data_IF_528295773115
#
_entry.id   IF_528295773115
#
_cell.length_a   1.000
_cell.length_b   1.000
_cell.length_c   1.000
_cell.angle_alpha   90.00
_cell.angle_beta   90.00
_cell.angle_gamma   90.00
#
_symmetry.space_group_name_H-M   'P 1'
#
loop_
_entity.id
_entity.type
_entity.pdbx_description
1 polymer ?
#
# COMPACT_ATOMS: atom_id res chain seq x y z
N UNK A 1 47.27 -34.17 42.66
CA UNK A 1 46.37 -34.66 43.68
C UNK A 1 47.22 -34.43 44.81
N UNK A 2 47.45 -33.57 45.80
CA UNK A 2 48.40 -33.57 46.95
C UNK A 2 47.75 -34.74 47.71
N UNK A 3 48.86 -35.62 47.97
CA UNK A 3 48.30 -36.93 49.29
C UNK A 3 47.77 -36.64 50.50
N UNK A 4 47.46 -35.10 51.04
CA UNK A 4 46.89 -34.91 52.23
C UNK A 4 45.22 -34.65 51.62
N UNK A 5 45.61 -33.98 50.55
CA UNK A 5 44.25 -33.99 49.54
C UNK A 5 43.07 -35.59 49.88
N UNK A 6 43.58 -36.31 49.58
CA UNK A 6 43.51 -37.78 49.10
C UNK A 6 43.12 -38.29 50.71
N UNK A 7 43.80 -38.12 51.56
CA UNK A 7 43.70 -38.65 53.18
C UNK A 7 42.40 -37.97 53.55
N UNK A 8 42.34 -36.29 53.52
CA UNK A 8 41.00 -35.94 54.40
C UNK A 8 39.58 -36.62 53.03
N UNK A 9 39.97 -36.88 51.90
CA UNK A 9 39.01 -37.26 51.23
C UNK A 9 38.13 -38.87 52.00
N UNK A 10 39.71 -39.69 51.87
CA UNK A 10 39.25 -40.56 52.78
C UNK A 10 38.74 -40.54 54.31
N UNK A 11 38.96 -39.54 54.79
CA UNK A 11 38.48 -39.64 56.42
C UNK A 11 37.19 -38.93 56.37
N UNK A 12 37.08 -38.26 55.08
CA UNK A 12 35.75 -38.00 54.87
C UNK A 12 34.31 -39.37 54.66
N UNK A 13 35.15 -40.01 53.51
CA UNK A 13 34.12 -41.20 53.21
C UNK A 13 34.43 -42.07 54.41
N UNK A 14 34.97 -42.29 55.24
CA UNK A 14 34.84 -43.27 56.42
C UNK A 14 33.91 -42.46 57.68
N UNK A 15 34.04 -41.47 58.08
CA UNK A 15 32.75 -41.00 58.39
C UNK A 15 31.23 -40.82 58.16
N UNK A 16 31.07 -40.31 57.03
CA UNK A 16 29.97 -40.33 56.02
C UNK A 16 29.10 -42.03 55.69
N UNK A 17 29.97 -43.17 55.70
CA UNK A 17 29.56 -44.45 55.02
C UNK A 17 28.57 -44.81 55.80
N UNK A 18 28.20 -45.10 57.34
CA UNK A 18 27.14 -45.57 57.77
C UNK A 18 25.75 -44.61 57.63
N UNK A 19 25.72 -44.03 57.11
CA UNK A 19 24.58 -42.78 56.87
C UNK A 19 24.24 -42.84 55.28
N UNK A 20 25.02 -43.09 54.58
CA UNK A 20 24.46 -43.26 53.02
C UNK A 20 25.32 -44.36 52.07
N UNK A 21 23.88 -44.51 51.57
CA UNK A 21 24.21 -45.92 50.56
C UNK A 21 24.06 -45.25 49.09
N UNK A 22 25.26 -45.68 48.53
CA UNK A 22 25.86 -45.21 47.23
C UNK A 22 26.01 -46.02 46.36
N UNK A 23 25.47 -46.88 45.24
CA UNK A 23 26.03 -47.26 43.99
C UNK A 23 26.42 -46.79 43.08
N UNK A 24 27.15 -47.47 42.30
CA UNK A 24 27.33 -47.29 41.18
C UNK A 24 26.74 -47.90 39.60
N UNK A 25 25.91 -47.47 38.52
CA UNK A 25 25.29 -47.89 37.42
C UNK A 25 26.19 -49.59 36.67
N UNK A 26 27.60 -49.21 37.20
CA UNK A 26 28.10 -50.66 36.97
C UNK A 26 28.04 -51.58 37.50
N UNK A 27 27.73 -51.09 38.75
CA UNK A 27 27.25 -52.44 40.13
C UNK A 27 26.13 -53.27 39.83
N UNK A 28 25.35 -52.36 39.38
CA UNK A 28 23.30 -52.87 39.34
C UNK A 28 23.55 -53.38 38.11
N UNK A 29 23.58 -52.87 36.53
CA UNK A 29 22.84 -53.08 35.55
C UNK A 29 23.94 -53.30 34.23
N UNK A 30 24.94 -54.26 34.52
CA UNK A 30 25.69 -54.98 33.49
C UNK A 30 25.21 -54.76 31.99
N UNK A 31 24.14 -54.72 31.56
CA UNK A 31 23.50 -54.82 29.99
C UNK A 31 23.23 -53.27 29.41
N UNK A 32 24.20 -52.50 30.29
CA UNK A 32 24.25 -50.96 29.55
C UNK A 32 25.01 -50.52 29.05
N UNK A 33 24.68 -49.97 27.54
CA UNK A 33 25.73 -49.38 26.40
C UNK A 33 27.14 -48.84 27.16
N UNK A 34 28.22 -48.79 26.44
CA UNK A 34 28.86 -47.74 27.12
C UNK A 34 28.98 -46.27 26.67
N UNK A 35 28.85 -45.29 27.64
CA UNK A 35 28.67 -43.44 27.38
C UNK A 35 30.24 -43.09 26.78
N UNK A 36 29.26 -42.85 25.14
CA UNK A 36 30.80 -41.95 24.47
C UNK A 36 30.23 -40.30 24.07
N UNK A 37 31.60 -39.75 24.83
CA UNK A 37 31.63 -38.46 24.40
C UNK A 37 32.22 -37.61 23.78
N UNK A 38 31.71 -37.02 22.91
CA UNK A 38 31.87 -36.46 21.65
C UNK A 38 32.09 -34.90 21.60
N UNK A 39 33.67 -34.15 21.90
CA UNK A 39 34.04 -33.14 22.14
C UNK A 39 34.08 -32.71 20.58
N UNK A 40 33.45 -31.78 20.19
CA UNK A 40 33.05 -30.76 18.69
C UNK A 40 33.56 -29.61 19.04
N UNK A 41 34.65 -28.84 18.53
CA UNK A 41 35.00 -27.89 18.41
C UNK A 41 34.55 -26.86 17.19
N UNK A 42 33.76 -25.56 17.73
CA UNK A 42 33.04 -24.69 16.53
C UNK A 42 33.47 -23.51 16.79
N UNK A 43 33.85 -22.95 15.48
CA UNK A 43 34.49 -21.23 14.85
C UNK A 43 33.18 -20.50 15.49
N UNK A 44 33.48 -19.59 16.02
CA UNK A 44 32.37 -18.39 16.26
C UNK A 44 32.39 -17.43 14.73
N UNK A 45 31.40 -17.26 14.68
CA UNK A 45 30.41 -16.15 13.53
C UNK A 45 30.99 -14.79 13.36
N UNK A 46 31.45 -14.46 12.32
CA UNK A 46 32.18 -12.66 11.98
C UNK A 46 31.47 -12.17 13.24
N UNK A 47 29.54 -12.46 12.74
CA UNK A 47 29.10 -10.90 13.32
C UNK A 47 29.55 -11.61 15.21
N UNK A 48 29.38 -12.58 15.62
CA UNK A 48 29.35 -12.85 16.79
C UNK A 48 31.47 -12.62 17.48
N UNK A 49 32.16 -12.73 16.26
CA UNK A 49 33.97 -12.42 16.85
C UNK A 49 33.20 -10.75 16.80
N UNK A 50 33.02 -9.94 16.32
CA UNK A 50 32.69 -8.62 16.43
C UNK A 50 31.80 -7.74 17.28
N UNK A 51 30.88 -8.51 17.84
CA UNK A 51 30.25 -8.54 19.54
C UNK A 51 31.06 -8.50 20.47
N UNK A 52 31.82 -9.98 20.43
CA UNK A 52 32.52 -9.99 21.65
C UNK A 52 33.97 -9.64 21.63
N UNK A 53 34.40 -9.11 20.66
CA UNK A 53 35.56 -8.34 20.82
C UNK A 53 35.36 -7.03 20.86
N UNK A 54 34.02 -6.32 20.68
CA UNK A 54 33.62 -4.62 21.04
C UNK A 54 32.75 -5.27 22.03
N UNK A 55 32.82 -5.89 23.00
CA UNK A 55 32.14 -6.64 24.52
C UNK A 55 33.70 -6.36 25.43
N UNK A 56 34.68 -7.23 25.33
CA UNK A 56 35.76 -7.15 25.50
C UNK A 56 36.77 -5.95 25.52
N UNK A 57 36.69 -5.21 24.61
CA UNK A 57 37.37 -3.56 24.24
C UNK A 57 36.91 -3.04 25.70
N UNK A 58 35.83 -2.99 25.97
CA UNK A 58 34.99 -1.74 26.93
C UNK A 58 35.85 -1.54 27.92
N UNK A 59 36.15 -0.64 28.47
CA UNK A 59 37.01 -0.43 29.41
C UNK A 59 36.41 -0.58 31.00
N UNK A 60 35.29 -0.41 31.00
CA UNK A 60 34.55 -0.64 32.00
C UNK A 60 34.17 -2.46 32.73
N UNK A 61 34.12 -3.31 31.45
CA UNK A 61 34.32 -4.79 31.46
C UNK A 61 35.62 -5.39 31.90
N UNK A 62 37.10 -4.73 31.15
CA UNK A 62 37.93 -5.05 31.82
C UNK A 62 38.30 -4.45 33.15
N UNK A 63 37.88 -3.60 33.98
CA UNK A 63 38.17 -3.01 35.23
C UNK A 63 37.48 -4.42 36.24
N UNK A 64 36.42 -4.62 35.54
CA UNK A 64 35.28 -5.13 36.28
C UNK A 64 35.37 -6.60 36.45
N UNK A 65 36.29 -7.24 35.19
CA UNK A 65 37.37 -8.62 35.58
C UNK A 65 38.68 -8.26 36.50
N UNK A 66 39.38 -7.27 36.70
CA UNK A 66 40.60 -7.06 37.26
C UNK A 66 40.00 -6.98 38.73
N UNK A 67 38.98 -6.03 39.27
CA UNK A 67 38.52 -5.90 40.42
C UNK A 67 38.03 -6.47 41.40
N UNK A 68 37.98 -7.92 41.05
CA UNK A 68 38.20 -9.02 41.83
C UNK A 68 36.90 -9.39 42.71
N UNK A 69 35.55 -8.25 42.49
CA UNK A 69 34.18 -8.49 42.48
C UNK A 69 33.51 -9.75 41.96
N UNK A 70 33.27 -11.37 42.22
CA UNK A 70 32.92 -12.31 41.64
C UNK A 70 31.49 -12.08 41.30
N UNK A 71 30.79 -11.66 41.58
CA UNK A 71 29.34 -11.48 41.00
C UNK A 71 29.71 -10.56 39.91
N UNK A 72 30.38 -9.40 40.07
CA UNK A 72 30.73 -8.55 37.89
C UNK A 72 31.09 -9.57 37.48
N UNK A 73 32.24 -10.00 38.25
CA UNK A 73 33.03 -11.62 36.73
C UNK A 73 31.89 -12.33 36.02
N UNK A 74 30.97 -12.92 36.98
CA UNK A 74 30.04 -13.61 36.96
C UNK A 74 29.11 -12.99 35.62
N UNK A 75 28.16 -12.34 35.97
CA UNK A 75 27.68 -10.88 35.20
C UNK A 75 28.26 -10.75 33.82
N UNK A 76 29.86 -10.81 33.51
CA UNK A 76 30.50 -10.65 32.30
C UNK A 76 30.68 -11.87 31.50
N UNK A 77 30.77 -12.71 32.48
CA UNK A 77 31.10 -14.44 31.61
C UNK A 77 29.50 -14.63 31.13
N UNK A 78 28.50 -14.47 31.55
CA UNK A 78 27.37 -14.76 31.00
C UNK A 78 26.99 -14.06 30.08
N UNK A 79 27.31 -12.98 29.77
CA UNK A 79 27.42 -12.18 28.45
C UNK A 79 27.92 -12.85 27.72
N UNK A 80 28.95 -13.01 27.58
CA UNK A 80 30.29 -14.07 26.80
C UNK A 80 29.58 -14.81 26.45
N UNK A 81 29.07 -15.59 27.54
CA UNK A 81 28.02 -17.15 26.85
C UNK A 81 26.82 -16.75 26.14
N UNK A 82 25.84 -15.93 26.09
CA UNK A 82 25.30 -15.77 25.22
C UNK A 82 25.82 -15.17 24.05
N UNK A 83 26.87 -14.36 23.91
CA UNK A 83 27.25 -14.18 22.19
C UNK A 83 27.50 -15.77 21.70
N UNK A 84 28.41 -16.71 22.84
CA UNK A 84 28.64 -17.74 21.81
C UNK A 84 27.56 -18.71 21.57
N UNK A 85 26.69 -18.79 22.35
CA UNK A 85 25.42 -19.71 22.15
C UNK A 85 24.55 -19.11 21.01
N UNK A 86 24.12 -18.01 21.04
CA UNK A 86 23.82 -17.22 19.68
C UNK A 86 23.25 -15.48 20.23
N UNK A 87 24.02 -14.71 18.65
CA UNK A 87 24.18 -13.20 18.96
C UNK A 87 23.19 -12.44 19.13
N UNK A 88 22.32 -12.87 18.93
CA UNK A 88 20.37 -11.98 19.31
C UNK A 88 19.93 -12.46 20.62
N UNK A 89 20.73 -13.56 21.56
CA UNK A 89 20.63 -13.24 22.82
C UNK A 89 20.99 -11.84 23.56
N UNK A 90 22.17 -11.02 22.93
CA UNK A 90 22.74 -10.23 23.17
C UNK A 90 22.26 -9.06 22.66
N UNK A 91 22.13 -8.53 21.09
CA UNK A 91 21.56 -7.78 20.39
C UNK A 91 20.91 -8.52 19.25
N UNK A 92 19.65 -7.67 19.58
CA UNK A 92 19.01 -7.75 17.97
C UNK A 92 19.32 -7.48 16.70
N UNK A 93 18.80 -7.87 16.18
CA UNK A 93 19.59 -7.41 14.30
C UNK A 93 18.68 -6.61 14.13
N UNK A 94 18.82 -5.12 13.97
CA UNK A 94 18.27 -3.38 13.59
C UNK A 94 17.77 -4.10 12.15
N UNK A 95 16.60 -3.41 11.70
CA UNK A 95 15.74 -3.49 10.40
C UNK A 95 16.78 -2.74 9.70
N UNK A 96 16.79 -2.73 8.28
CA UNK A 96 17.34 -2.34 7.06
C UNK A 96 16.14 -1.34 6.89
N UNK A 97 15.67 -0.48 7.51
CA UNK A 97 15.20 0.24 7.15
C UNK A 97 15.24 2.04 6.39
N UNK A 98 14.46 2.50 5.14
CA UNK A 98 15.06 3.84 4.80
C UNK A 98 15.27 4.81 5.89
N UNK A 99 16.37 5.88 5.86
CA UNK A 99 16.40 6.57 6.50
C UNK A 99 15.54 7.55 6.78
N UNK A 100 14.82 8.01 8.14
CA UNK A 100 13.93 8.73 7.96
C UNK A 100 14.27 10.23 8.04
N UNK A 101 14.14 10.77 6.96
CA UNK A 101 13.68 12.30 6.73
C UNK A 101 13.11 13.02 7.51
N UNK A 102 12.47 13.66 8.67
CA UNK A 102 11.75 14.25 8.99
C UNK A 102 10.83 15.58 7.52
N UNK A 103 11.82 16.03 7.54
CA UNK A 103 10.75 17.04 6.40
C UNK A 103 12.02 17.06 5.17
N UNK A 104 11.07 17.60 3.99
CA UNK A 104 11.46 17.89 2.74
C UNK A 104 11.80 19.06 2.22
N UNK A 105 13.17 19.18 1.36
CA UNK A 105 13.13 20.89 1.00
C UNK A 105 12.25 21.23 0.65
N UNK A 106 11.42 20.52 -0.46
CA UNK A 106 10.13 21.72 -1.02
C UNK A 106 9.21 21.93 -0.32
N UNK A 107 9.23 21.37 0.77
CA UNK A 107 8.21 21.95 2.09
C UNK A 107 8.71 23.65 2.58
N UNK A 108 9.85 23.52 2.70
CA UNK A 108 10.73 25.55 2.88
C UNK A 108 10.28 26.25 1.88
N UNK A 109 9.65 25.70 0.42
CA UNK A 109 9.20 27.08 -0.75
C UNK A 109 8.07 26.84 -0.59
N UNK A 110 7.10 26.00 -0.09
CA UNK A 110 5.51 25.84 -0.26
C UNK A 110 5.11 27.29 -0.24
N UNK A 111 5.38 27.91 1.01
CA UNK A 111 5.15 29.49 1.11
C UNK A 111 5.59 30.13 -0.27
N UNK A 112 6.30 30.24 -0.31
CA UNK A 112 7.13 31.15 -1.86
C UNK A 112 5.96 30.48 -3.05
N UNK A 113 6.17 29.58 -3.10
CA UNK A 113 5.05 28.77 -4.63
C UNK A 113 4.04 29.28 -4.08
N UNK A 114 3.32 29.42 -3.07
CA UNK A 114 1.38 29.79 -2.82
C UNK A 114 1.75 31.08 -3.46
N UNK A 115 2.50 32.12 -2.71
CA UNK A 115 2.36 33.35 -2.68
C UNK A 115 2.72 33.76 -4.32
N UNK A 116 3.91 33.07 -4.81
CA UNK A 116 3.98 33.42 -6.31
C UNK A 116 2.71 32.71 -7.18
N UNK A 117 2.20 31.57 -6.93
CA UNK A 117 1.05 31.18 -7.78
C UNK A 117 -0.40 32.29 -7.48
N UNK A 118 -0.69 33.04 -6.45
CA UNK A 118 -1.18 33.88 -5.71
C UNK A 118 -1.11 35.25 -6.89
N UNK A 119 0.27 35.47 -7.03
CA UNK A 119 0.19 37.30 -7.90
C UNK A 119 0.25 36.58 -9.18
N UNK A 120 0.95 35.55 -9.76
CA UNK A 120 1.13 35.51 -11.31
C UNK A 120 0.15 34.93 -11.80
N UNK A 121 -0.61 34.39 -11.29
CA UNK A 121 -2.17 33.34 -11.64
C UNK A 121 -3.82 33.98 -11.04
N UNK A 122 -3.05 35.17 -10.46
CA UNK A 122 -4.67 35.90 -10.67
C UNK A 122 -5.02 36.80 -12.03
N UNK A 123 -6.38 36.03 -12.32
CA UNK A 123 -6.47 36.34 -12.95
C UNK A 123 -8.63 36.83 -12.86
N UNK A 124 -8.70 38.06 -12.89
CA UNK A 124 -10.22 38.39 -12.99
C UNK A 124 -11.36 37.52 -13.89
N UNK A 125 -12.41 37.17 -13.10
CA UNK A 125 -13.37 35.81 -14.33
C UNK A 125 -13.78 36.97 -15.43
N UNK A 126 -13.73 38.59 -15.51
CA UNK A 126 -14.17 39.21 -16.15
C UNK A 126 -13.28 38.99 -17.42
N UNK A 127 -11.41 39.25 -17.05
CA UNK A 127 -10.65 39.17 -18.28
C UNK A 127 -10.70 37.42 -18.78
N UNK A 128 -10.94 36.83 -18.26
CA UNK A 128 -10.29 34.88 -18.04
C UNK A 128 -11.65 34.57 -18.95
N UNK A 129 -11.66 34.41 -20.13
CA UNK A 129 -12.65 33.12 -20.71
C UNK A 129 -12.56 32.18 -20.75
N UNK A 130 -13.95 31.27 -20.53
CA UNK A 130 -13.75 29.97 -19.99
C UNK A 130 -14.01 29.24 -21.50
N UNK A 131 -12.74 28.87 -22.34
CA UNK A 131 -12.81 28.25 -23.35
C UNK A 131 -13.30 26.76 -23.58
N UNK A 132 -13.29 26.20 -22.41
CA UNK A 132 -14.38 25.01 -22.24
C UNK A 132 -15.93 24.93 -22.56
N UNK A 133 -16.25 26.56 -21.54
CA UNK A 133 -17.60 26.29 -21.75
C UNK A 133 -18.07 27.01 -23.42
N UNK A 134 -16.98 27.72 -23.62
CA UNK A 134 -17.61 28.03 -25.43
C UNK A 134 -17.73 27.24 -26.38
N UNK A 135 -17.55 25.94 -25.77
CA UNK A 135 -16.78 24.52 -27.11
C UNK A 135 -15.19 25.08 -27.91
N UNK A 136 -14.78 26.01 -27.49
CA UNK A 136 -13.88 26.06 -27.86
C UNK A 136 -12.45 25.44 -27.81
N UNK A 137 -12.54 24.93 -26.74
CA UNK A 137 -11.53 23.44 -26.57
C UNK A 137 -11.61 22.29 -26.80
N UNK A 138 -12.21 21.55 -27.71
CA UNK A 138 -12.94 20.45 -28.30
C UNK A 138 -12.11 19.35 -27.84
N UNK A 139 -11.16 19.28 -27.38
CA UNK A 139 -10.22 18.06 -27.34
C UNK A 139 -10.69 17.85 -25.79
N UNK A 140 -10.99 18.55 -25.01
CA UNK A 140 -10.82 18.36 -23.78
C UNK A 140 -12.33 17.64 -23.19
N UNK A 141 -12.99 16.99 -24.34
CA UNK A 141 -14.48 16.46 -23.89
C UNK A 141 -14.24 15.50 -25.40
N UNK A 142 -13.32 14.62 -25.18
CA UNK A 142 -13.28 13.38 -26.30
C UNK A 142 -13.46 12.49 -25.36
N UNK A 143 -13.99 12.36 -24.32
CA UNK A 143 -14.99 11.05 -23.75
C UNK A 143 -16.29 10.73 -23.83
N UNK A 144 -16.89 11.77 -24.76
CA UNK A 144 -18.07 11.38 -25.60
C UNK A 144 -17.86 10.88 -26.84
N UNK A 145 -18.96 9.59 -27.13
CA UNK A 145 -18.89 8.70 -28.45
C UNK A 145 -19.34 9.94 -29.09
N UNK A 146 -19.02 9.58 -30.64
CA UNK A 146 -19.78 10.74 -31.31
C UNK A 146 -21.24 10.45 -31.73
N UNK A 147 -21.16 9.27 -31.95
CA UNK A 147 -22.62 8.32 -31.95
C UNK A 147 -24.13 9.08 -30.60
N UNK A 148 -23.48 9.11 -29.77
CA UNK A 148 -24.27 9.75 -28.57
C UNK A 148 -24.50 11.03 -28.80
N UNK A 149 -23.50 12.01 -28.98
CA UNK A 149 -23.27 13.35 -29.73
C UNK A 149 -24.67 13.64 -30.45
N UNK A 150 -24.38 12.71 -31.50
CA UNK A 150 -25.33 12.97 -32.97
C UNK A 150 -26.61 12.61 -32.25
N UNK A 151 -27.18 11.57 -32.01
CA UNK A 151 -28.07 11.15 -31.46
C UNK A 151 -29.31 12.19 -30.71
N UNK A 152 -27.67 12.40 -29.28
CA UNK A 152 -29.00 13.57 -28.39
C UNK A 152 -29.42 14.83 -29.78
N UNK A 153 -28.42 15.23 -30.06
CA UNK A 153 -28.47 16.06 -31.37
C UNK A 153 -29.74 16.22 -31.80
N UNK A 154 -29.96 14.96 -32.26
CA UNK A 154 -31.36 14.85 -33.02
C UNK A 154 -32.67 15.04 -32.43
N UNK A 155 -32.56 14.76 -31.12
CA UNK A 155 -33.60 14.62 -29.76
C UNK A 155 -33.55 16.30 -29.17
N UNK A 156 -33.09 17.00 -29.44
CA UNK A 156 -32.81 18.36 -28.77
C UNK A 156 -34.25 18.85 -29.34
N UNK A 157 -34.72 19.59 -27.97
CA UNK A 157 -35.96 20.38 -27.66
C UNK A 157 -35.59 21.82 -28.28
N UNK A 158 -34.68 22.27 -28.73
CA UNK A 158 -34.69 23.80 -28.80
C UNK A 158 -35.65 24.11 -29.85
N UNK A 159 -35.90 23.31 -31.46
CA UNK A 159 -37.12 24.26 -31.52
C UNK A 159 -38.30 24.21 -31.15
N UNK A 160 -38.76 23.06 -30.24
CA UNK A 160 -40.47 23.42 -29.56
C UNK A 160 -40.20 25.02 -28.44
N UNK A 161 -39.15 24.75 -27.74
CA UNK A 161 -38.72 25.75 -26.80
C UNK A 161 -38.68 27.16 -27.12
N UNK A 162 -38.02 26.84 -28.64
CA UNK A 162 -38.07 28.44 -29.41
C UNK A 162 -39.58 28.93 -29.43
N UNK A 163 -40.83 28.07 -30.28
CA UNK A 163 -41.85 28.26 -30.37
C UNK A 163 -42.58 28.83 -29.23
N UNK A 164 -42.24 28.08 -28.03
CA UNK A 164 -43.49 28.56 -27.02
C UNK A 164 -42.57 29.42 -26.25
N UNK A 165 -41.52 30.12 -26.86
CA UNK A 165 -40.72 31.45 -26.11
C UNK A 165 -41.34 32.80 -27.13
N UNK A 166 -41.28 32.28 -27.99
CA UNK A 166 -41.78 33.54 -29.32
C UNK A 166 -43.43 33.31 -29.11
N UNK A 167 -44.42 32.91 -28.92
CA UNK A 167 -45.64 32.67 -27.96
C UNK A 167 -45.87 33.31 -26.76
N UNK A 168 -44.81 33.03 -26.42
CA UNK A 168 -44.87 33.71 -24.84
C UNK A 168 -44.70 34.96 -24.66
N UNK A 169 -43.66 35.55 -25.70
CA UNK A 169 -43.16 37.21 -26.00
C UNK A 169 -44.47 37.75 -26.84
N UNK A 170 -45.03 37.44 -27.57
CA UNK A 170 -46.31 37.94 -28.16
C UNK A 170 -47.10 38.39 -27.14
N UNK A 171 -47.57 37.28 -26.14
CA UNK A 171 -48.55 37.27 -24.78
C UNK A 171 -48.07 38.17 -23.50
N UNK A 172 -46.83 38.59 -23.62
CA UNK A 172 -46.41 39.83 -22.18
C UNK A 172 -46.55 41.05 -23.12
N UNK A 173 -47.06 41.78 -22.07
CA UNK A 173 -46.94 43.02 -22.64
C UNK A 173 -45.95 43.68 -22.01
N UNK A 174 -44.73 44.01 -22.66
CA UNK A 174 -43.51 44.30 -22.08
C UNK A 174 -43.69 46.22 -21.21
N UNK A 175 -43.78 46.44 -21.42
CA UNK A 175 -44.27 48.17 -21.29
C UNK A 175 -44.87 48.26 -19.78
N UNK A 176 -46.47 47.58 -19.54
CA UNK A 176 -46.97 47.52 -18.61
C UNK A 176 -46.17 47.14 -17.20
N UNK A 177 -46.00 47.91 -16.58
CA UNK A 177 -45.49 48.00 -14.95
C UNK A 177 -46.59 48.21 -14.10
N UNK A 178 -46.54 47.82 -12.86
CA UNK A 178 -47.53 47.84 -11.56
C UNK A 178 -48.50 48.78 -11.54
N UNK A 179 -49.83 48.29 -11.88
CA UNK A 179 -50.98 49.64 -11.61
C UNK A 179 -51.98 49.08 -10.36
N UNK A 180 -51.72 49.95 -9.73
CA UNK A 180 -53.03 49.34 -8.39
C UNK A 180 -54.17 50.25 -8.07
N UNK A 181 -54.31 50.55 -9.25
CA UNK A 181 -55.59 51.74 -8.82
C UNK A 181 -56.88 51.02 -9.50
N UNK A 182 -57.06 49.82 -9.04
CA UNK A 182 -58.41 48.93 -9.69
C UNK A 182 -57.47 47.40 -9.07
N UNK A 183 -58.44 46.30 -8.17
CA UNK A 183 -58.22 45.07 -8.26
C UNK A 183 -58.05 44.18 -9.63
N UNK A 184 -58.80 44.65 -10.99
CA UNK A 184 -58.73 44.45 -11.87
C UNK A 184 -56.49 44.81 -12.83
N UNK A 185 -56.53 45.71 -11.98
CA UNK A 185 -55.24 46.22 -12.63
C UNK A 185 -54.28 45.50 -11.87
N UNK A 186 -54.50 45.36 -10.84
CA UNK A 186 -53.62 44.41 -10.10
C UNK A 186 -53.81 42.95 -10.57
N UNK A 187 -54.72 42.62 -10.90
CA UNK A 187 -54.26 40.64 -11.38
C UNK A 187 -53.80 41.13 -12.88
N UNK A 188 -54.46 42.14 -13.79
CA UNK A 188 -53.73 41.79 -14.72
C UNK A 188 -52.33 41.93 -14.64
N UNK A 189 -51.92 43.26 -13.73
CA UNK A 189 -50.23 43.58 -13.41
C UNK A 189 -49.81 42.09 -13.16
N UNK A 190 -50.60 41.16 -12.19
CA UNK A 190 -49.59 40.20 -11.54
C UNK A 190 -49.69 39.01 -12.41
N UNK A 191 -50.84 38.66 -13.30
CA UNK A 191 -50.76 37.94 -14.40
C UNK A 191 -49.12 38.27 -15.43
N UNK A 192 -49.25 39.18 -15.98
CA UNK A 192 -48.16 40.04 -17.01
C UNK A 192 -46.82 39.65 -16.24
N UNK A 193 -46.89 40.15 -14.82
CA UNK A 193 -45.31 39.29 -14.13
C UNK A 193 -45.04 37.97 -14.43
N UNK A 194 -46.14 36.94 -13.84
CA UNK A 194 -46.08 35.61 -14.29
C UNK A 194 -45.21 35.60 -15.49
N UNK A 195 -46.37 35.63 -16.60
CA UNK A 195 -45.81 35.77 -17.89
C UNK A 195 -44.28 36.03 -18.22
N UNK A 196 -43.50 37.51 -17.81
CA UNK A 196 -42.52 37.83 -17.73
C UNK A 196 -41.91 36.66 -16.68
N UNK A 197 -41.82 36.12 -16.19
CA UNK A 197 -41.07 34.94 -15.34
C UNK A 197 -41.03 33.94 -16.25
N UNK A 198 -42.15 33.63 -16.68
CA UNK A 198 -42.08 31.96 -17.66
C UNK A 198 -41.22 32.28 -18.72
N UNK A 199 -41.14 33.18 -19.15
CA UNK A 199 -40.42 34.18 -20.20
C UNK A 199 -38.79 33.77 -19.64
N UNK A 200 -38.62 34.05 -18.89
CA UNK A 200 -36.94 34.18 -18.56
C UNK A 200 -36.53 32.50 -17.95
N UNK A 201 -37.60 31.64 -17.66
CA UNK A 201 -37.60 30.36 -17.79
C UNK A 201 -37.16 29.56 -18.57
N UNK A 202 -38.37 29.86 -19.98
CA UNK A 202 -37.73 29.55 -20.81
C UNK A 202 -36.22 30.17 -21.76
N UNK A 203 -36.24 31.34 -21.62
CA UNK A 203 -34.76 31.41 -22.15
C UNK A 203 -33.67 31.02 -21.54
N UNK A 204 -33.66 30.73 -19.54
CA UNK A 204 -32.47 30.16 -19.25
C UNK A 204 -32.99 28.50 -19.87
N UNK A 205 -34.03 27.38 -20.13
CA UNK A 205 -34.31 26.07 -20.50
C UNK A 205 -33.46 26.29 -21.76
N UNK A 206 -33.48 27.28 -22.86
CA UNK A 206 -33.03 27.27 -24.13
C UNK A 206 -31.36 27.39 -24.03
N UNK A 207 -31.16 28.55 -23.40
CA UNK A 207 -29.65 28.65 -23.02
C UNK A 207 -29.12 27.17 -22.70
N UNK A 208 -29.56 26.22 -21.62
CA UNK A 208 -29.06 25.13 -21.01
C UNK A 208 -28.97 23.83 -22.64
N UNK A 209 -30.30 23.73 -22.78
CA UNK A 209 -30.11 23.23 -23.98
C UNK A 209 -29.36 23.15 -25.26
N UNK A 210 -28.91 24.70 -25.55
CA UNK A 210 -28.04 25.15 -26.55
C UNK A 210 -26.46 24.59 -26.34
N UNK A 211 -26.45 25.33 -25.12
CA UNK A 211 -25.24 25.06 -24.47
C UNK A 211 -24.67 23.21 -24.82
N UNK A 212 -25.70 22.32 -24.13
CA UNK A 212 -25.86 20.38 -24.17
C UNK A 212 -25.19 20.11 -25.20
N UNK A 213 -25.95 20.56 -26.52
CA UNK A 213 -25.90 20.54 -27.62
C UNK A 213 -25.14 21.05 -28.47
N UNK A 214 -24.76 21.85 -27.89
CA UNK A 214 -23.14 23.18 -28.75
C UNK A 214 -22.27 22.00 -28.75
N UNK A 215 -21.66 21.08 -27.61
CA UNK A 215 -20.67 20.18 -27.23
C UNK A 215 -20.80 18.85 -28.21
N UNK A 216 -19.13 18.92 -29.00
CA UNK A 216 -19.25 18.16 -29.99
C UNK A 216 -17.38 17.78 -30.04
N UNK A 217 -17.39 16.14 -29.72
CA UNK A 217 -16.14 15.73 -29.65
C UNK A 217 -15.63 15.52 -31.21
N UNK A 218 -14.01 15.64 -31.48
CA UNK A 218 -13.49 15.62 -32.56
C UNK A 218 -13.72 14.35 -33.25
N UNK A 219 -12.75 13.57 -32.43
CA UNK A 219 -12.73 12.20 -32.45
C UNK A 219 -14.01 11.06 -31.72
N UNK A 220 -13.74 11.36 -30.63
CA UNK A 220 -14.92 10.79 -29.77
C UNK A 220 -14.10 9.57 -28.77
N UNK A 221 -14.83 9.16 -28.02
CA UNK A 221 -14.43 7.81 -26.95
C UNK A 221 -14.22 6.44 -27.34
N UNK A 222 -15.12 6.41 -28.74
CA UNK A 222 -15.27 5.16 -29.38
C UNK A 222 -13.73 4.86 -30.63
N UNK A 223 -13.74 6.00 -30.88
CA UNK A 223 -11.93 5.52 -31.56
C UNK A 223 -11.03 5.55 -30.57
N UNK A 224 -10.76 6.33 -29.84
CA UNK A 224 -10.09 6.52 -28.61
C UNK A 224 -9.97 4.82 -28.02
N UNK A 225 -11.16 4.48 -27.82
CA UNK A 225 -11.43 2.85 -27.45
C UNK A 225 -10.58 2.18 -28.67
N UNK A 226 -10.70 2.26 -29.63
CA UNK A 226 -10.66 1.13 -30.32
C UNK A 226 -8.97 1.38 -31.36
N UNK A 227 -8.44 2.30 -30.24
CA UNK A 227 -6.87 2.70 -30.70
C UNK A 227 -6.34 2.28 -29.35
N UNK A 228 -6.66 3.10 -28.49
CA UNK A 228 -6.07 2.35 -27.03
C UNK A 228 -5.68 0.71 -27.21
N UNK A 229 -4.77 0.16 -27.49
CA UNK A 229 -4.39 -1.36 -27.28
C UNK A 229 -4.18 -1.17 -25.65
N UNK A 230 -4.75 -1.98 -25.05
CA UNK A 230 -4.91 -2.27 -23.76
C UNK A 230 -2.98 -2.93 -23.63
N UNK A 231 -2.20 -2.37 -24.01
CA UNK A 231 -1.11 -3.01 -23.13
C UNK A 231 -0.99 -3.75 -21.80
N UNK A 232 -1.64 -4.83 -21.93
CA UNK A 232 -1.72 -5.56 -20.64
C UNK A 232 0.38 -5.39 -20.92
N UNK A 233 0.95 -4.77 -20.24
CA UNK A 233 2.13 -5.03 -19.00
C UNK A 233 1.10 -5.13 -17.74
N UNK A 234 0.87 -6.72 -18.23
CA UNK A 234 1.28 -7.46 -16.96
C UNK A 234 2.56 -7.14 -16.40
N UNK A 235 3.11 -6.28 -15.88
CA UNK A 235 4.34 -5.99 -15.09
C UNK A 235 4.73 -7.59 -14.23
N UNK A 236 5.92 -8.12 -14.86
CA UNK A 236 5.96 -9.20 -14.69
C UNK A 236 5.96 -10.09 -13.69
N UNK A 237 4.47 -10.55 -14.12
CA UNK A 237 4.03 -11.54 -13.28
C UNK A 237 5.01 -12.56 -12.51
N UNK A 238 5.52 -12.69 -11.18
CA UNK A 238 6.37 -13.32 -10.89
C UNK A 238 5.81 -14.67 -11.41
N UNK A 239 6.07 -15.81 -12.13
CA UNK A 239 5.89 -17.35 -12.06
C UNK A 239 5.73 -17.84 -11.21
N UNK A 240 4.29 -17.71 -10.72
CA UNK A 240 3.93 -18.46 -9.79
C UNK A 240 4.26 -19.94 -10.41
N UNK A 241 4.97 -21.00 -9.27
CA UNK A 241 5.86 -22.55 -9.66
C UNK A 241 5.07 -23.50 -9.27
N UNK A 242 3.29 -22.94 -9.98
CA UNK A 242 2.44 -23.92 -9.21
C UNK A 242 1.20 -23.60 -10.43
N UNK A 243 1.59 -23.55 -11.38
CA UNK A 243 0.80 -23.97 -12.66
C UNK A 243 1.24 -25.46 -12.77
N UNK A 244 1.55 -26.76 -11.88
CA UNK A 244 1.51 -27.84 -12.32
C UNK A 244 0.17 -28.03 -13.43
N UNK A 245 0.93 -28.42 -14.34
CA UNK A 245 -0.89 -28.68 -15.66
C UNK A 245 -1.52 -29.81 -14.92
N UNK A 246 -3.03 -29.13 -15.19
CA UNK A 246 -4.40 -30.07 -15.09
C UNK A 246 -3.73 -31.39 -15.30
N UNK A 247 -3.21 -31.05 -16.63
CA UNK A 247 -3.26 -32.69 -17.24
C UNK A 247 -1.83 -33.84 -16.89
N UNK A 248 -1.03 -33.07 -16.02
CA UNK A 248 -0.02 -34.18 -15.18
C UNK A 248 -0.97 -34.30 -14.20
N UNK A 249 -1.75 -33.75 -13.13
CA UNK A 249 -2.35 -34.20 -12.27
C UNK A 249 -3.41 -35.24 -12.73
N UNK A 250 -4.17 -35.31 -13.63
CA UNK A 250 -4.66 -36.50 -14.40
C UNK A 250 -4.19 -37.34 -14.96
N UNK A 251 -2.81 -36.42 -15.74
CA UNK A 251 -2.29 -38.48 -15.78
C UNK A 251 -1.89 -39.61 -14.49
N UNK A 252 -1.25 -38.80 -13.37
CA UNK A 252 -1.33 -38.98 -12.17
C UNK A 252 -2.17 -40.25 -11.49
N UNK A 253 -3.38 -39.47 -11.91
CA UNK A 253 -4.36 -40.20 -10.93
C UNK A 253 -5.40 -41.57 -11.68
N UNK A 254 -4.69 -41.41 -12.93
CA UNK A 254 -5.43 -42.42 -13.91
C UNK A 254 -4.52 -43.75 -14.18
N UNK A 255 -5.13 -45.03 -13.55
CA UNK A 255 -3.26 -45.94 -13.87
C UNK A 255 -3.58 -46.47 -15.29
N UNK A 256 -4.67 -45.97 -16.04
CA UNK A 256 -4.78 -47.10 -17.42
C UNK A 256 -3.99 -45.63 -18.35
N UNK A 257 -3.78 -44.58 -17.91
CA UNK A 257 -3.15 -43.61 -18.81
C UNK A 257 -1.84 -43.35 -18.33
N UNK A 258 -1.46 -44.05 -16.92
CA UNK A 258 0.29 -44.03 -16.79
C UNK A 258 0.57 -45.14 -17.70
N UNK A 259 0.11 -46.67 -17.91
CA UNK A 259 0.27 -48.16 -18.51
C UNK A 259 0.60 -47.67 -19.76
N UNK A 260 -0.46 -46.61 -20.61
CA UNK A 260 -0.15 -46.15 -22.01
C UNK A 260 1.03 -45.75 -22.45
N UNK A 261 1.86 -45.21 -21.16
CA UNK A 261 3.01 -44.18 -21.27
C UNK A 261 4.36 -45.27 -21.15
N UNK A 262 5.37 -45.66 -21.98
CA UNK A 262 5.82 -46.94 -22.35
C UNK A 262 7.22 -46.17 -21.33
N UNK A 263 8.11 -46.84 -20.10
CA UNK A 263 8.88 -45.88 -19.64
C UNK A 263 10.34 -45.94 -20.52
N UNK A 264 11.51 -45.17 -20.54
CA UNK A 264 12.30 -45.21 -21.12
C UNK A 264 13.20 -46.70 -21.25
N UNK A 265 13.12 -47.09 -20.02
CA UNK A 265 13.47 -48.60 -20.67
C UNK A 265 12.99 -49.71 -21.06
N UNK A 266 11.97 -49.68 -21.51
CA UNK A 266 10.92 -50.24 -22.12
C UNK A 266 11.21 -49.75 -23.67
N UNK A 267 12.18 -48.77 -23.92
CA UNK A 267 12.14 -48.54 -25.66
C UNK A 267 13.29 -48.85 -26.23
N UNK A 268 14.29 -49.67 -25.18
CA UNK A 268 15.94 -50.26 -25.35
C UNK A 268 15.71 -51.30 -25.75
#
# INVERSE_FOLDING_TARGET
MDDEAKQIVHKLHTVLRPYLLRRMKADVEKQMPAKYEHVVTCRLSKRQRYLYDGFMSRAQTKETLASGNYLSIINCLMQLRKVCNHPDLFETRQISTSFAMPTSVSIDYEVKNKLIRRRLLYQHPFDKLDLDFLNLAPVSREDLSTRLVQDSSRIMAFGPLKTLRERQYKRTNWQMGFDGSSVRSILDSMDNAARKKRMNELESALYFESNRHGRRPVWGKSLIQFLTIESHYNGVSTRDSRRISKLDQLANQSSILASMINSIQDRS
#
